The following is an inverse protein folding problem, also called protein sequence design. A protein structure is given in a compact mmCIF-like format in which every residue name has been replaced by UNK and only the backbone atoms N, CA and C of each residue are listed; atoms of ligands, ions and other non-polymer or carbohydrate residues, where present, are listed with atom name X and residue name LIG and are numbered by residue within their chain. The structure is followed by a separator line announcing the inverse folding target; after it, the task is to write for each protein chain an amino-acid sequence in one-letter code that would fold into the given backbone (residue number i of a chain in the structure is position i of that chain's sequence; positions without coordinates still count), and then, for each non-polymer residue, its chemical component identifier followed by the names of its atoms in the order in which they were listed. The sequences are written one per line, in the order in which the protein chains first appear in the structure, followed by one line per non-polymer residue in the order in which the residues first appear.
data_IF_497654943877
#
_entry.id   IF_497654943877
#
_cell.length_a   1.000
_cell.length_b   1.000
_cell.length_c   1.000
_cell.angle_alpha   90.00
_cell.angle_beta   90.00
_cell.angle_gamma   90.00
#
_symmetry.space_group_name_H-M   'P 1'
#
loop_
_entity.id
_entity.type
_entity.pdbx_description
1 polymer ?
#
# COMPACT_ATOMS: atom_id res chain seq x y z
N UNK A 1 -3.96 -11.79 -23.00
CA UNK A 1 -3.80 -11.19 -21.66
C UNK A 1 -2.73 -11.94 -20.52
N UNK A 2 -1.88 -11.19 -20.82
CA UNK A 2 -0.82 -11.63 -19.48
C UNK A 2 -1.15 -10.48 -18.35
N UNK A 3 -1.49 -10.93 -17.46
CA UNK A 3 -1.89 -10.73 -15.95
C UNK A 3 -0.48 -10.48 -15.33
N UNK A 4 0.28 -8.93 -15.66
CA UNK A 4 1.12 -9.06 -14.79
C UNK A 4 1.52 -9.09 -12.78
N UNK A 5 1.16 -9.91 -12.22
CA UNK A 5 1.02 -9.90 -10.81
C UNK A 5 2.47 -9.06 -10.40
N UNK A 6 1.62 -7.57 -10.10
CA UNK A 6 2.59 -6.98 -9.23
C UNK A 6 2.65 -7.54 -7.63
N UNK A 7 3.79 -8.25 -7.24
CA UNK A 7 4.08 -8.83 -6.03
C UNK A 7 4.96 -7.67 -5.17
N UNK A 8 4.25 -6.72 -4.56
CA UNK A 8 4.51 -5.42 -3.51
C UNK A 8 5.29 -6.41 -2.94
N UNK A 9 6.52 -6.73 -2.85
CA UNK A 9 7.27 -7.37 -1.77
C UNK A 9 8.01 -5.98 -0.74
N UNK A 10 7.62 -5.96 0.41
CA UNK A 10 7.82 -5.05 1.34
C UNK A 10 9.33 -5.50 1.94
N UNK A 11 10.34 -5.25 1.03
CA UNK A 11 11.94 -5.68 2.04
C UNK A 11 12.19 -4.62 3.06
N UNK A 12 11.65 -4.66 4.35
CA UNK A 12 12.24 -3.83 4.88
C UNK A 12 13.73 -3.88 5.54
N UNK A 13 14.43 -4.18 4.36
CA UNK A 13 16.08 -4.17 5.04
C UNK A 13 17.11 -3.83 4.06
N UNK A 14 16.78 -2.83 2.95
CA UNK A 14 17.68 -2.35 2.18
C UNK A 14 18.52 -0.86 2.41
N UNK A 15 19.67 -0.98 2.76
CA UNK A 15 20.54 -0.18 3.37
C UNK A 15 20.53 1.07 2.61
N UNK A 16 20.53 2.41 2.52
CA UNK A 16 20.22 3.29 1.75
C UNK A 16 21.08 2.88 0.79
N UNK A 17 20.70 3.45 -0.89
CA UNK A 17 21.24 3.67 -1.60
C UNK A 17 21.09 5.23 -1.96
N UNK A 18 22.36 6.01 -1.63
CA UNK A 18 22.05 7.52 -1.68
C UNK A 18 21.94 7.70 -3.37
N UNK A 19 20.63 8.46 -3.56
CA UNK A 19 20.39 9.14 -4.33
C UNK A 19 19.81 7.85 -6.17
N UNK A 20 19.19 8.11 -6.28
CA UNK A 20 18.57 7.56 -7.67
C UNK A 20 17.19 6.69 -7.42
N UNK A 21 16.42 6.37 -8.21
CA UNK A 21 15.30 5.76 -7.93
C UNK A 21 15.94 4.08 -8.80
N UNK A 22 15.30 2.79 -7.30
CA UNK A 22 16.10 1.81 -7.68
C UNK A 22 15.16 0.90 -8.16
N UNK A 23 14.94 1.59 -10.08
CA UNK A 23 14.71 0.78 -10.93
C UNK A 23 15.81 -0.52 -11.13
N UNK A 24 15.37 -1.48 -10.78
CA UNK A 24 15.99 -3.12 -11.00
C UNK A 24 15.30 -3.69 -12.25
N UNK A 25 15.24 -2.56 -13.58
CA UNK A 25 14.70 -2.83 -14.61
C UNK A 25 15.51 -3.07 -15.89
N UNK A 26 16.61 -3.27 -15.35
CA UNK A 26 17.14 -3.44 -16.98
C UNK A 26 17.92 -4.79 -17.44
N UNK A 27 17.15 -5.60 -17.03
CA UNK A 27 17.04 -6.88 -17.36
C UNK A 27 15.79 -8.02 -17.48
N UNK A 28 14.81 -7.10 -18.39
CA UNK A 28 14.01 -7.91 -19.10
C UNK A 28 12.54 -9.02 -18.92
N UNK A 29 12.66 -9.05 -17.51
CA UNK A 29 11.80 -10.25 -17.19
C UNK A 29 10.62 -9.80 -15.99
N UNK A 30 11.02 -8.63 -15.08
CA UNK A 30 10.64 -8.72 -13.48
C UNK A 30 10.01 -7.12 -13.69
N UNK A 31 9.04 -6.76 -13.26
CA UNK A 31 8.50 -5.65 -12.73
C UNK A 31 8.56 -5.25 -11.80
N UNK A 32 9.59 -5.13 -10.78
CA UNK A 32 9.89 -4.70 -9.16
C UNK A 32 9.79 -3.38 -9.19
N UNK A 33 9.30 -2.87 -7.41
CA UNK A 33 9.46 -1.68 -6.91
C UNK A 33 9.49 -2.04 -5.65
N UNK A 34 10.44 -1.10 -4.98
CA UNK A 34 10.69 -1.40 -3.63
C UNK A 34 10.52 -0.25 -3.08
N UNK A 35 9.40 -0.47 -1.63
CA UNK A 35 8.67 0.86 -1.06
C UNK A 35 9.14 0.63 0.54
N UNK A 36 9.54 2.15 0.90
CA UNK A 36 9.98 2.30 2.66
C UNK A 36 8.64 1.89 3.24
N UNK A 37 8.94 1.37 3.77
CA UNK A 37 7.65 1.04 5.18
C UNK A 37 7.60 2.11 5.69
N UNK A 38 6.15 2.64 6.15
CA UNK A 38 5.62 3.89 7.15
C UNK A 38 5.75 3.51 8.07
N UNK A 39 5.73 4.55 8.88
CA UNK A 39 5.96 4.36 10.25
C UNK A 39 7.42 4.23 10.93
N UNK A 40 7.63 3.86 12.11
CA UNK A 40 8.77 3.07 13.26
C UNK A 40 8.56 2.66 13.61
N UNK A 41 9.58 1.61 14.41
CA UNK A 41 9.05 0.22 15.59
C UNK A 41 7.63 -0.28 15.19
N UNK A 42 6.88 -0.25 16.74
CA UNK A 42 5.85 -1.03 16.46
C UNK A 42 4.62 -0.31 15.63
N UNK A 43 4.76 1.12 15.54
CA UNK A 43 3.62 1.40 14.49
C UNK A 43 3.78 0.99 13.12
N UNK A 44 5.39 0.84 12.30
CA UNK A 44 5.98 0.37 11.59
C UNK A 44 4.80 -1.15 11.47
N UNK A 45 4.54 -2.08 12.29
CA UNK A 45 3.95 -3.25 12.29
C UNK A 45 2.84 -3.47 11.91
N UNK A 46 2.26 -2.54 12.87
CA UNK A 46 0.85 -2.73 12.83
C UNK A 46 -0.07 -1.61 10.90
N UNK A 47 1.03 -0.80 10.99
CA UNK A 47 0.62 -0.51 9.37
C UNK A 47 0.99 -1.13 8.38
N UNK A 48 1.67 -2.10 8.39
CA UNK A 48 2.45 -3.44 7.40
C UNK A 48 1.02 -4.45 7.75
N UNK A 49 0.49 -4.50 8.91
CA UNK A 49 -0.30 -5.25 9.18
C UNK A 49 -1.68 -5.31 7.98
N UNK A 50 -2.08 -3.19 8.53
CA UNK A 50 -2.99 -2.71 7.60
C UNK A 50 -3.21 -3.29 6.38
N UNK A 51 -2.02 -2.79 6.06
CA UNK A 51 -1.73 -2.75 4.08
C UNK A 51 -1.64 -4.37 3.47
N UNK A 52 -1.41 -5.69 4.53
CA UNK A 52 -1.29 -6.67 4.31
C UNK A 52 -2.59 -7.17 4.66
N UNK A 53 -3.54 -6.87 5.14
CA UNK A 53 -5.21 -6.94 4.91
C UNK A 53 -6.03 -6.32 3.87
N UNK A 54 -5.09 -5.18 3.58
CA UNK A 54 -6.40 -4.33 2.25
C UNK A 54 -5.80 -5.12 1.33
N UNK A 55 -4.40 -6.10 0.76
CA UNK A 55 -3.97 -6.66 0.09
C UNK A 55 -4.26 -8.25 0.16
N UNK A 56 -4.77 -8.74 1.19
CA UNK A 56 -4.79 -10.21 1.40
C UNK A 56 -3.72 -10.88 1.36
N UNK A 57 -2.33 -10.07 1.70
CA UNK A 57 -0.75 -10.50 2.14
C UNK A 57 -0.91 -10.47 3.64
N UNK A 58 0.40 -11.58 4.00
CA UNK A 58 0.84 -11.97 5.41
C UNK A 58 1.52 -11.20 5.50
N UNK A 59 2.60 -10.79 6.65
CA UNK A 59 3.76 -9.50 6.75
C UNK A 59 4.46 -10.81 6.94
N UNK A 60 5.76 -11.17 6.65
CA UNK A 60 6.36 -11.76 6.90
C UNK A 60 7.52 -11.28 8.08
N UNK A 61 7.32 -11.86 9.07
CA UNK A 61 8.78 -11.40 10.19
C UNK A 61 9.01 -12.44 10.46
N UNK A 62 10.82 -12.50 10.42
CA UNK A 62 11.57 -13.38 11.39
C UNK A 62 10.97 -14.13 12.87
N UNK A 63 10.30 -13.16 13.42
CA UNK A 63 9.46 -13.14 14.68
C UNK A 63 8.49 -14.47 14.64
N UNK A 64 8.05 -14.81 13.72
CA UNK A 64 6.63 -15.41 13.17
C UNK A 64 7.11 -17.05 12.50
N UNK A 65 8.32 -16.90 12.19
CA UNK A 65 8.88 -18.37 12.05
C UNK A 65 8.64 -18.86 9.94
N UNK A 66 8.60 -17.58 9.93
CA UNK A 66 8.39 -17.55 7.93
C UNK A 66 9.37 -16.77 7.51
N UNK A 67 10.59 -17.71 6.63
CA UNK A 67 11.45 -17.16 6.01
C UNK A 67 10.80 -17.10 4.76
N UNK A 68 11.70 -16.06 4.15
CA UNK A 68 11.56 -15.88 2.41
C UNK A 68 12.07 -16.42 1.40
N UNK A 69 12.41 -17.29 1.97
CA UNK A 69 12.97 -18.33 1.54
C UNK A 69 11.34 -20.02 1.11
N UNK A 70 10.93 -19.40 1.71
CA UNK A 70 9.77 -20.66 1.65
C UNK A 70 8.12 -20.15 1.76
N UNK A 71 8.67 -18.38 1.47
CA UNK A 71 7.09 -18.02 0.84
C UNK A 71 6.26 -18.24 0.24
N UNK A 72 4.97 -18.74 0.20
CA UNK A 72 3.85 -19.09 -1.36
C UNK A 72 3.23 -18.36 -1.58
N UNK A 73 2.60 -18.39 -2.76
CA UNK A 73 1.80 -17.10 -2.98
C UNK A 73 0.69 -17.09 -2.11
N UNK A 74 0.31 -17.69 -1.38
CA UNK A 74 -0.29 -17.34 -0.20
C UNK A 74 -0.18 -16.40 0.91
N UNK A 75 0.72 -16.14 0.66
CA UNK A 75 1.58 -14.98 1.84
C UNK A 75 1.33 -13.52 0.98
N UNK A 76 1.62 -13.78 -0.89
CA UNK A 76 1.68 -12.49 -1.34
C UNK A 76 -0.28 -11.98 -1.31
N UNK A 77 -0.21 -10.77 -1.30
CA UNK A 77 -1.27 -10.08 -1.55
C UNK A 77 -1.61 -9.67 -3.24
N UNK A 78 -2.68 -9.02 -3.59
CA UNK A 78 -2.94 -9.01 -4.66
C UNK A 78 -3.48 -7.32 -4.30
N UNK A 79 -3.12 -6.69 -5.86
CA UNK A 79 -3.94 -5.08 -5.62
C UNK A 79 -3.95 -5.24 -6.90
N UNK A 80 -5.24 -3.99 -7.47
CA UNK A 80 -5.68 -3.69 -8.97
C UNK A 80 -4.32 -2.63 -9.72
N UNK A 81 -4.56 -1.45 -8.70
CA UNK A 81 -3.21 -0.88 -9.30
C UNK A 81 -2.38 -0.52 -8.12
N UNK A 82 -1.32 -0.14 -8.37
CA UNK A 82 -0.25 0.53 -7.37
C UNK A 82 0.67 1.58 -8.36
N UNK A 83 0.42 3.04 -7.45
CA UNK A 83 0.75 4.27 -8.63
C UNK A 83 1.76 4.81 -7.39
N UNK A 84 2.98 4.91 -7.78
CA UNK A 84 4.17 5.15 -7.09
C UNK A 84 4.80 7.06 -7.28
N UNK A 85 4.82 7.88 -6.24
CA UNK A 85 5.16 9.08 -6.36
C UNK A 85 6.23 9.18 -5.94
N UNK A 86 7.02 10.26 -5.70
CA UNK A 86 8.37 10.36 -4.47
C UNK A 86 8.22 10.43 -3.23
N UNK A 87 7.12 10.77 -2.75
CA UNK A 87 6.51 11.04 -1.51
C UNK A 87 5.23 10.34 -1.00
N UNK A 88 4.66 9.39 -1.99
CA UNK A 88 3.27 8.69 -1.50
C UNK A 88 3.18 7.48 -2.76
N UNK A 89 2.55 6.61 -2.17
CA UNK A 89 2.50 5.51 -2.89
C UNK A 89 0.53 5.14 -2.37
N UNK A 90 0.21 4.74 -3.26
CA UNK A 90 -1.75 4.78 -3.56
C UNK A 90 -1.11 3.35 -3.98
N UNK A 91 -2.31 2.31 -3.15
CA UNK A 91 -2.20 0.97 -3.78
C UNK A 91 -3.62 0.81 -3.86
N UNK A 92 -4.28 0.74 -4.50
CA UNK A 92 -5.64 0.37 -4.95
C UNK A 92 -6.00 -1.27 -4.96
N UNK A 93 -6.65 -1.39 -4.08
CA UNK A 93 -6.96 -2.93 -3.50
C UNK A 93 -8.36 -3.71 -4.92
N UNK A 94 -8.13 -4.61 -5.30
CA UNK A 94 -9.26 -5.51 -5.89
C UNK A 94 -10.48 -5.72 -5.24
N UNK A 95 -10.70 -5.40 -3.87
CA UNK A 95 -11.65 -5.23 -3.87
C UNK A 95 -12.17 -6.94 -2.59
N UNK A 96 -11.33 -8.01 -2.56
CA UNK A 96 -11.79 -9.05 -2.36
C UNK A 96 -11.95 -8.93 -0.84
N UNK A 97 -11.24 -8.06 -0.06
CA UNK A 97 -11.01 -8.03 1.35
C UNK A 97 -11.69 -7.44 2.14
N UNK A 98 -13.21 -6.58 1.57
CA UNK A 98 -14.02 -5.54 2.17
C UNK A 98 -14.42 -5.66 3.58
N UNK A 99 -14.24 -7.33 3.93
CA UNK A 99 -15.14 -7.30 5.10
C UNK A 99 -13.76 -7.70 6.13
N UNK A 100 -12.63 -7.89 5.85
CA UNK A 100 -11.30 -7.54 6.94
C UNK A 100 -10.93 -6.66 7.13
N UNK A 101 -10.95 -5.52 6.19
CA UNK A 101 -10.96 -4.53 6.00
C UNK A 101 -11.90 -3.73 7.28
N UNK A 102 -13.01 -3.63 6.80
CA UNK A 102 -14.28 -3.95 8.10
C UNK A 102 -14.08 -3.59 9.21
N UNK A 103 -13.62 -5.44 9.64
CA UNK A 103 -13.51 -5.63 10.65
C UNK A 103 -12.03 -4.85 11.26
N UNK A 104 -11.27 -4.82 10.36
CA UNK A 104 -10.11 -3.86 10.95
C UNK A 104 -10.67 -2.41 11.57
N UNK A 105 -10.86 -1.47 10.65
CA UNK A 105 -11.56 -0.60 11.27
C UNK A 105 -12.92 -0.63 12.55
N UNK A 106 -13.65 -1.47 12.80
CA UNK A 106 -13.98 -1.66 14.04
C UNK A 106 -13.04 -1.98 14.79
N UNK A 107 -12.35 -2.71 14.95
CA UNK A 107 -11.20 -3.03 15.74
C UNK A 107 -10.66 -1.38 16.11
N UNK A 108 -10.01 -0.44 15.66
CA UNK A 108 -9.11 0.59 15.76
C UNK A 108 -10.13 1.79 16.16
N UNK A 109 -11.61 1.64 16.23
CA UNK A 109 -12.70 2.16 16.43
C UNK A 109 -13.12 1.73 17.82
N UNK A 110 -12.98 1.00 18.46
CA UNK A 110 -12.59 -0.07 19.84
C UNK A 110 -11.58 0.64 20.24
N UNK A 111 -10.59 1.00 19.79
CA UNK A 111 -9.05 1.24 20.20
C UNK A 111 -9.36 2.87 20.28
N UNK A 112 -10.04 3.60 19.90
CA UNK A 112 -10.15 5.01 19.83
C UNK A 112 -11.29 5.29 21.33
N UNK A 113 -12.11 4.47 21.54
CA UNK A 113 -12.60 4.31 22.98
C UNK A 113 -12.40 4.12 23.80
N UNK A 114 -11.38 3.38 23.87
CA UNK A 114 -10.25 3.38 25.14
C UNK A 114 -9.71 4.28 25.46
N UNK A 115 -8.88 4.87 24.22
CA UNK A 115 -7.93 6.05 24.32
C UNK A 115 -8.46 7.08 24.76
N UNK A 116 -7.57 7.43 26.00
CA UNK A 116 -8.14 8.94 27.05
C UNK A 116 -6.92 9.80 26.85
N UNK A 117 -6.06 9.75 25.77
CA UNK A 117 -4.79 10.79 25.19
C UNK A 117 -5.58 11.29 23.58
N UNK A 118 -5.49 12.37 23.75
CA UNK A 118 -6.50 13.08 22.74
C UNK A 118 -5.39 12.54 21.36
N UNK A 119 -4.00 12.83 21.61
CA UNK A 119 -3.06 12.81 20.37
C UNK A 119 -3.14 11.28 20.11
N UNK A 120 -2.93 10.04 20.73
CA UNK A 120 -3.65 8.88 20.75
C UNK A 120 -5.06 8.57 19.38
N UNK A 121 -5.87 9.45 19.79
CA UNK A 121 -7.02 8.97 19.26
C UNK A 121 -6.78 10.12 17.48
N UNK A 122 -6.38 10.71 17.56
CA UNK A 122 -5.80 11.65 16.00
C UNK A 122 -5.55 10.81 15.44
N UNK A 123 -4.01 9.87 15.84
CA UNK A 123 -3.13 8.91 15.03
C UNK A 123 -4.25 7.98 14.64
N UNK A 124 -5.10 7.11 15.56
CA UNK A 124 -5.83 5.94 15.00
C UNK A 124 -6.79 6.68 14.40
N UNK A 125 -7.36 7.87 13.97
CA UNK A 125 -8.38 8.63 12.89
C UNK A 125 -7.71 8.63 11.69
N UNK A 126 -6.50 9.01 11.38
CA UNK A 126 -5.13 9.05 10.41
C UNK A 126 -5.50 7.72 10.08
N UNK A 127 -5.34 6.50 10.71
CA UNK A 127 -5.26 5.42 9.98
C UNK A 127 -6.50 4.99 9.47
N UNK A 128 -7.47 5.12 10.14
CA UNK A 128 -8.83 4.82 9.82
C UNK A 128 -9.45 5.31 8.37
N UNK A 129 -9.11 7.00 8.23
CA UNK A 129 -9.02 7.56 7.34
C UNK A 129 -8.36 7.09 6.25
N UNK A 130 -6.80 6.49 6.27
CA UNK A 130 -6.50 5.42 4.91
C UNK A 130 -6.86 4.32 4.51
N UNK A 131 -7.35 3.96 5.62
CA UNK A 131 -8.44 2.53 5.17
C UNK A 131 -9.91 2.66 4.85
N UNK A 132 -10.42 3.77 5.34
CA UNK A 132 -11.85 3.78 4.72
C UNK A 132 -12.12 4.96 4.44
N UNK A 133 -11.07 5.42 3.43
CA UNK A 133 -10.91 6.86 2.86
C UNK A 133 -11.18 6.62 1.29
N UNK A 134 -10.93 5.12 0.94
CA UNK A 134 -10.67 4.45 -0.61
C UNK A 134 -10.21 5.52 -1.37
N UNK A 135 -9.77 4.93 -2.51
CA UNK A 135 -9.01 5.28 -3.87
C UNK A 135 -10.66 5.37 -4.80
N UNK A 136 -11.06 6.82 -5.12
CA UNK A 136 -11.67 6.91 -6.49
C UNK A 136 -10.56 7.13 -7.55
N UNK A 137 -11.07 5.96 -8.38
CA UNK A 137 -10.71 6.24 -9.70
C UNK A 137 -11.39 6.98 -10.77
N UNK A 138 -10.65 8.29 -11.45
CA UNK A 138 -11.56 8.76 -12.51
C UNK A 138 -11.26 8.43 -13.87
N UNK A 139 -11.71 8.18 -14.58
CA UNK A 139 -10.99 7.63 -16.26
C UNK A 139 -11.74 9.16 -16.74
N UNK A 140 -10.69 9.71 -17.67
CA UNK A 140 -10.82 10.94 -18.52
C UNK A 140 -10.72 10.41 -19.91
N UNK A 141 -11.58 10.67 -20.76
CA UNK A 141 -11.57 10.53 -22.82
C UNK A 141 -10.89 11.88 -22.68
N UNK A 142 -10.60 12.00 -24.20
CA UNK A 142 -10.23 12.77 -24.99
C UNK A 142 -10.01 12.41 -26.20
N UNK A 143 -10.01 13.55 -27.16
CA UNK A 143 -9.90 12.97 -28.68
C UNK A 143 -8.17 13.01 -28.99
N UNK A 144 -7.65 14.02 -28.64
CA UNK A 144 -6.07 14.14 -28.59
C UNK A 144 -5.10 13.98 -27.29
N UNK A 145 -3.83 14.09 -27.46
CA UNK A 145 -3.11 14.06 -26.38
C UNK A 145 -2.95 15.26 -25.65
N UNK A 146 -3.09 16.50 -26.43
CA UNK A 146 -3.25 17.60 -26.07
C UNK A 146 -3.96 18.37 -25.04
N UNK A 147 -5.27 17.60 -25.32
CA UNK A 147 -6.38 17.93 -24.53
C UNK A 147 -6.59 16.89 -23.28
N UNK A 148 -6.07 15.79 -23.41
CA UNK A 148 -6.07 14.92 -22.06
C UNK A 148 -5.32 15.63 -20.99
N UNK A 149 -3.85 15.89 -21.57
CA UNK A 149 -2.77 16.87 -20.40
C UNK A 149 -3.86 18.24 -19.81
N UNK A 150 -4.24 18.88 -20.53
CA UNK A 150 -5.43 20.20 -20.23
C UNK A 150 -5.98 19.72 -19.59
N UNK A 151 -7.00 19.30 -19.60
CA UNK A 151 -8.36 18.01 -18.52
C UNK A 151 -7.49 17.82 -17.49
N UNK A 152 -6.47 17.09 -17.34
CA UNK A 152 -5.70 16.39 -16.15
C UNK A 152 -5.24 17.56 -15.86
N UNK A 153 -5.03 18.55 -16.29
CA UNK A 153 -4.33 19.83 -15.23
C UNK A 153 -5.18 20.14 -14.46
N UNK A 154 -6.15 20.90 -15.35
CA UNK A 154 -7.96 21.10 -14.47
C UNK A 154 -8.10 20.65 -13.63
N UNK A 155 -8.12 19.17 -13.59
CA UNK A 155 -8.91 18.56 -12.71
C UNK A 155 -7.99 18.76 -11.06
N UNK A 156 -6.96 18.97 -10.92
CA UNK A 156 -5.29 18.88 -10.54
C UNK A 156 -5.13 20.20 -9.75
N UNK A 157 -5.45 21.06 -10.34
CA UNK A 157 -5.80 22.63 -9.45
C UNK A 157 -6.75 22.57 -8.58
#
# INVERSE_FOLDING_TARGET
MGGGQASVEQCSGLRRPVGGSSALSARGSLKIAAIKAPGFGERKTQYLDDIAILTGATVIRDEVGLSLDKADKSVLGTAAKVVLMKESTTIVGDGSTQEEVTKRVAQIKNLIEAAEQECEKEKLNERIAKLAGGVAVIQVGAQTETELKEITHHLFE
#
